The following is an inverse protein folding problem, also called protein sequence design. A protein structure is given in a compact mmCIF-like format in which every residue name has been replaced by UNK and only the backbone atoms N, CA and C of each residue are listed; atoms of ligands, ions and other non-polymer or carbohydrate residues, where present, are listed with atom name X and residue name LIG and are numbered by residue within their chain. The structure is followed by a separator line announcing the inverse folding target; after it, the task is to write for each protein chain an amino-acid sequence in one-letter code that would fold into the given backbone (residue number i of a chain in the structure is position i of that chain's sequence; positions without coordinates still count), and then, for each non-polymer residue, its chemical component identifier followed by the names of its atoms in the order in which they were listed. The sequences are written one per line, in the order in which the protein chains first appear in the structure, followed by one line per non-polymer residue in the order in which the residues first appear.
data_IF_688183419665
#
_entry.id   IF_688183419665
#
_cell.length_a   1.000
_cell.length_b   1.000
_cell.length_c   1.000
_cell.angle_alpha   90.00
_cell.angle_beta   90.00
_cell.angle_gamma   90.00
#
_symmetry.space_group_name_H-M   'P 1'
#
loop_
_entity.id
_entity.type
_entity.pdbx_description
1 polymer ?
#
# COMPACT_ATOMS: atom_id res chain seq x y z
N UNK A 1 -27.35 62.60 -1.67
CA UNK A 1 -26.09 62.50 -2.43
C UNK A 1 -25.37 60.98 -1.28
N UNK A 2 -25.34 61.21 -0.04
CA UNK A 2 -24.55 60.45 0.84
C UNK A 2 -24.73 58.78 0.84
N UNK A 3 -25.97 58.21 0.05
CA UNK A 3 -26.79 57.10 -0.04
C UNK A 3 -25.69 55.89 -1.21
N UNK A 4 -25.33 56.91 -2.10
CA UNK A 4 -24.59 55.85 -3.25
C UNK A 4 -23.17 55.70 -2.66
N UNK A 5 -22.33 56.37 -2.27
CA UNK A 5 -21.57 55.81 -0.89
C UNK A 5 -21.02 54.81 -0.64
N UNK A 6 -22.66 53.98 0.13
CA UNK A 6 -22.45 53.17 1.14
C UNK A 6 -22.54 51.89 0.13
N UNK A 7 -23.07 52.58 -1.12
CA UNK A 7 -23.66 50.63 -1.49
C UNK A 7 -21.88 50.31 -2.51
N UNK A 8 -21.21 51.37 -3.16
CA UNK A 8 -20.33 50.90 -3.63
C UNK A 8 -18.89 50.20 -3.14
N UNK A 9 -19.32 51.05 -1.37
CA UNK A 9 -18.26 50.05 -0.70
C UNK A 9 -18.60 48.50 0.05
N UNK A 10 -19.71 48.56 0.09
CA UNK A 10 -19.97 46.74 0.69
C UNK A 10 -19.99 46.08 -0.46
N UNK A 11 -20.04 46.47 -1.78
CA UNK A 11 -20.02 45.73 -3.19
C UNK A 11 -18.30 44.90 -3.33
N UNK A 12 -17.39 46.05 -2.95
CA UNK A 12 -16.07 46.02 -2.85
C UNK A 12 -15.46 44.79 -2.00
N UNK A 13 -15.84 44.82 -0.80
CA UNK A 13 -15.80 44.42 0.40
C UNK A 13 -16.37 42.65 0.44
N UNK A 14 -17.10 42.34 -0.44
CA UNK A 14 -17.75 41.41 -1.22
C UNK A 14 -17.01 40.58 -1.81
N UNK A 15 -16.43 41.14 -2.77
CA UNK A 15 -15.69 40.79 -3.97
C UNK A 15 -14.39 40.54 -3.39
N UNK A 16 -13.98 41.20 -2.45
CA UNK A 16 -12.48 40.93 -1.58
C UNK A 16 -12.58 39.76 -1.05
N UNK A 17 -13.68 39.42 -0.21
CA UNK A 17 -14.04 38.64 0.89
C UNK A 17 -14.22 36.96 0.19
N UNK A 18 -15.04 36.96 -1.48
CA UNK A 18 -15.17 36.40 -1.75
C UNK A 18 -13.67 35.25 -2.26
N UNK A 19 -12.72 36.25 -2.91
CA UNK A 19 -11.45 35.95 -3.73
C UNK A 19 -10.52 35.52 -2.58
N UNK A 20 -10.49 35.79 -1.36
CA UNK A 20 -10.33 35.17 -0.20
C UNK A 20 -10.45 33.98 0.27
N UNK A 21 -11.62 33.92 0.33
CA UNK A 21 -11.95 32.39 0.53
C UNK A 21 -11.98 31.25 -0.44
N UNK A 22 -11.71 31.71 -1.98
CA UNK A 22 -11.86 30.71 -2.72
C UNK A 22 -10.34 30.54 -2.59
N UNK A 23 -9.32 31.57 -2.62
CA UNK A 23 -7.67 31.19 -2.39
C UNK A 23 -7.50 29.75 -1.20
N UNK A 24 -8.10 30.52 0.15
CA UNK A 24 -7.80 29.30 1.09
C UNK A 24 -7.98 28.24 0.83
N UNK A 25 -8.96 27.83 -0.26
CA UNK A 25 -9.62 26.78 0.04
C UNK A 25 -8.65 26.02 -1.22
N UNK A 26 -8.27 26.25 -2.12
CA UNK A 26 -7.45 25.88 -3.15
C UNK A 26 -5.96 25.68 -2.70
N UNK A 27 -5.36 26.33 -1.91
CA UNK A 27 -4.08 25.68 -1.19
C UNK A 27 -4.37 24.76 -0.50
N UNK A 28 -5.17 24.48 0.64
CA UNK A 28 -5.57 24.31 1.32
C UNK A 28 -6.02 23.04 0.77
N UNK A 29 -6.52 22.48 -0.26
CA UNK A 29 -6.85 21.06 -1.20
C UNK A 29 -4.99 21.02 -1.81
N UNK A 30 -4.66 21.49 -1.98
CA UNK A 30 -3.32 21.80 -3.16
C UNK A 30 -2.39 20.65 -1.95
N UNK A 31 -2.24 21.21 -0.61
CA UNK A 31 -1.68 21.07 0.89
C UNK A 31 -1.49 19.76 1.10
N UNK A 32 -3.06 19.19 1.09
CA UNK A 32 -3.61 17.62 1.23
C UNK A 32 -3.15 17.36 0.44
N UNK A 33 -3.16 17.31 -1.09
CA UNK A 33 -2.59 16.34 -2.09
C UNK A 33 -1.01 16.15 -1.95
N UNK A 34 -0.48 17.28 -1.65
CA UNK A 34 0.63 17.03 -1.68
C UNK A 34 1.40 16.00 -0.62
N UNK A 35 0.94 16.08 0.63
CA UNK A 35 0.49 15.56 1.66
C UNK A 35 0.25 14.17 1.41
N UNK A 36 -0.83 13.71 0.60
CA UNK A 36 -1.20 12.47 0.43
C UNK A 36 -0.04 12.01 -0.59
N UNK A 37 0.40 12.28 -1.94
CA UNK A 37 1.13 12.59 -2.92
C UNK A 37 2.41 11.66 -1.59
N UNK A 38 3.32 12.25 -0.66
CA UNK A 38 4.05 12.14 -0.16
C UNK A 38 4.15 11.20 1.07
N UNK A 39 2.40 10.89 1.73
CA UNK A 39 2.34 9.92 2.16
C UNK A 39 2.82 8.10 1.63
N UNK A 40 1.93 8.66 0.57
CA UNK A 40 1.06 6.99 -0.52
C UNK A 40 2.69 6.28 -0.95
N UNK A 41 2.63 5.28 -0.16
CA UNK A 41 3.82 4.07 -0.19
C UNK A 41 3.53 3.68 -1.33
N UNK A 42 4.42 3.68 -2.34
CA UNK A 42 4.46 3.12 -3.59
C UNK A 42 4.15 1.57 -3.35
N UNK A 43 4.85 1.15 -2.52
CA UNK A 43 4.83 -0.41 -2.11
C UNK A 43 3.14 -1.11 -2.00
N UNK A 44 2.67 0.13 -1.45
CA UNK A 44 0.91 -0.70 -1.63
C UNK A 44 0.54 -0.68 -2.79
N UNK A 45 1.03 -0.63 -3.78
CA UNK A 45 0.42 -0.72 -5.22
C UNK A 45 1.44 -1.94 -6.13
N UNK A 46 2.48 -2.69 -5.14
CA UNK A 46 2.99 -3.86 -5.69
C UNK A 46 1.64 -4.86 -5.96
N UNK A 47 1.49 -5.47 -7.02
CA UNK A 47 0.31 -6.60 -7.51
C UNK A 47 1.28 -8.00 -6.86
N UNK A 48 0.42 -9.09 -6.30
CA UNK A 48 1.69 -9.97 -6.05
C UNK A 48 1.39 -11.06 -7.70
N UNK A 49 0.53 -10.60 -8.37
CA UNK A 49 0.49 -11.21 -9.59
C UNK A 49 2.04 -11.55 -10.78
N UNK A 50 2.45 -10.17 -10.37
CA UNK A 50 3.42 -9.47 -11.42
C UNK A 50 4.91 -10.53 -10.70
N UNK A 51 5.17 -11.49 -9.77
CA UNK A 51 6.13 -11.99 -9.25
C UNK A 51 5.56 -13.47 -10.01
N UNK A 52 4.49 -13.69 -10.25
CA UNK A 52 4.07 -15.43 -11.21
C UNK A 52 4.99 -15.49 -12.26
N UNK A 53 5.73 -14.46 -12.89
CA UNK A 53 6.93 -14.96 -13.94
C UNK A 53 8.32 -15.09 -13.46
N UNK A 54 8.52 -14.49 -11.87
CA UNK A 54 9.66 -15.22 -11.54
C UNK A 54 9.73 -16.35 -10.93
N UNK A 55 8.55 -17.30 -10.84
CA UNK A 55 8.40 -18.59 -10.61
C UNK A 55 9.57 -19.99 -10.63
N UNK A 56 10.25 -19.55 -12.17
CA UNK A 56 11.49 -20.19 -12.09
C UNK A 56 12.96 -19.97 -11.84
N UNK A 57 12.60 -18.64 -11.17
CA UNK A 57 14.42 -18.47 -10.35
C UNK A 57 14.02 -18.48 -8.60
N UNK A 58 13.12 -18.60 -8.77
CA UNK A 58 13.30 -18.98 -7.49
C UNK A 58 12.55 -20.54 -6.73
N UNK A 59 12.64 -21.05 -5.97
CA UNK A 59 12.05 -22.58 -5.53
C UNK A 59 11.16 -22.34 -4.59
N UNK A 60 10.78 -20.88 -3.97
CA UNK A 60 10.15 -20.63 -3.00
C UNK A 60 8.68 -20.54 -3.70
N UNK A 61 8.91 -19.83 -4.96
CA UNK A 61 7.80 -19.39 -6.02
C UNK A 61 6.74 -20.67 -6.41
N UNK A 62 8.03 -21.77 -6.51
CA UNK A 62 7.22 -23.10 -7.42
C UNK A 62 5.88 -23.57 -7.69
N UNK A 63 5.16 -23.52 -8.44
CA UNK A 63 4.09 -23.23 -8.10
C UNK A 63 3.03 -22.23 -7.83
N UNK A 64 3.68 -20.96 -8.06
CA UNK A 64 3.01 -19.74 -7.75
C UNK A 64 1.67 -19.74 -8.49
N UNK A 65 0.52 -19.89 -7.90
CA UNK A 65 -0.68 -19.56 -8.08
C UNK A 65 -1.80 -18.65 -7.38
N UNK A 66 -2.86 -18.35 -7.65
CA UNK A 66 -3.32 -16.99 -7.18
C UNK A 66 -4.30 -18.03 -6.33
N UNK A 67 -4.84 -17.87 -5.03
CA UNK A 67 -5.30 -18.54 -4.30
C UNK A 67 -6.16 -17.54 -3.46
N UNK A 68 -6.57 -16.33 -3.82
CA UNK A 68 -7.20 -15.29 -2.77
C UNK A 68 -7.97 -15.65 -1.91
N UNK A 69 -9.29 -16.02 -2.39
CA UNK A 69 -10.49 -16.57 -2.18
C UNK A 69 -10.12 -17.02 -0.64
N UNK A 70 -9.15 -18.41 -1.05
CA UNK A 70 -8.55 -19.55 0.03
C UNK A 70 -7.90 -19.27 1.19
N UNK A 71 -6.43 -18.20 0.96
CA UNK A 71 -5.70 -17.84 1.86
C UNK A 71 -6.56 -16.31 2.93
N UNK A 72 -7.42 -15.29 2.05
CA UNK A 72 -7.62 -14.55 2.54
C UNK A 72 -9.37 -14.72 2.95
N UNK A 73 -9.79 -15.20 3.32
CA UNK A 73 -11.59 -15.61 3.43
C UNK A 73 -11.54 -15.25 4.98
N UNK A 74 -10.56 -15.77 5.89
CA UNK A 74 -10.74 -15.54 7.57
C UNK A 74 -9.55 -14.81 8.13
N UNK A 75 -9.31 -13.73 6.96
CA UNK A 75 -8.06 -13.19 7.56
C UNK A 75 -7.75 -11.48 6.87
N UNK A 76 -7.97 -10.74 8.12
CA UNK A 76 -8.18 -9.39 8.52
C UNK A 76 -6.82 -8.63 7.55
N UNK A 77 -8.08 -7.87 6.77
CA UNK A 77 -7.22 -6.73 6.07
C UNK A 77 -6.24 -7.60 4.86
N UNK A 78 -6.45 -8.41 4.63
CA UNK A 78 -5.59 -9.86 3.62
C UNK A 78 -6.58 -9.36 2.24
N UNK A 79 -6.05 -8.78 0.96
CA UNK A 79 -5.99 -8.41 -0.11
C UNK A 79 -6.12 -8.98 -1.25
N UNK A 80 -4.77 -9.66 -1.39
CA UNK A 80 -4.15 -10.71 -2.66
C UNK A 80 -3.50 -11.96 -1.86
N UNK A 81 -3.82 -13.21 -2.33
CA UNK A 81 -3.49 -14.42 -1.84
C UNK A 81 -2.58 -15.42 -2.88
N UNK A 82 -1.47 -16.11 -2.43
CA UNK A 82 -1.01 -16.51 -3.71
C UNK A 82 -0.34 -17.89 -3.16
N UNK A 83 -0.73 -19.20 -3.20
CA UNK A 83 0.01 -20.32 -3.08
C UNK A 83 0.93 -21.13 -3.97
N UNK A 84 2.17 -21.29 -3.49
CA UNK A 84 3.19 -21.46 -3.95
C UNK A 84 3.42 -23.23 -3.26
N UNK A 85 4.40 -24.14 -3.73
CA UNK A 85 5.01 -25.37 -3.23
C UNK A 85 5.20 -25.38 -1.80
N UNK A 86 6.13 -24.70 -1.62
CA UNK A 86 6.82 -24.23 -0.22
C UNK A 86 6.44 -23.08 0.84
N UNK A 87 5.37 -22.38 0.01
CA UNK A 87 5.26 -21.01 0.64
C UNK A 87 3.89 -20.63 0.36
N UNK A 88 3.23 -19.58 0.88
CA UNK A 88 1.71 -19.05 1.14
C UNK A 88 2.34 -17.56 0.74
N UNK A 89 2.08 -16.79 0.09
CA UNK A 89 1.86 -15.13 -0.11
C UNK A 89 0.80 -14.55 0.29
N UNK A 90 1.31 -13.62 1.52
CA UNK A 90 -0.23 -12.94 1.55
C UNK A 90 -0.27 -11.15 1.35
N UNK A 91 -0.94 -10.24 0.82
CA UNK A 91 -0.55 -8.97 0.68
C UNK A 91 -1.64 -8.61 1.75
N UNK A 92 -1.26 -7.21 2.63
CA UNK A 92 -2.55 -6.72 3.24
C UNK A 92 -3.02 -5.49 2.81
N UNK A 93 -3.83 -4.34 3.21
CA UNK A 93 -4.40 -3.32 3.07
C UNK A 93 -3.76 -2.42 3.99
N UNK A 94 -2.97 -2.79 4.93
CA UNK A 94 -2.58 -2.33 5.90
C UNK A 94 -1.15 -2.83 7.21
N UNK A 95 -0.30 -2.53 7.04
CA UNK A 95 0.86 -2.80 8.04
C UNK A 95 0.83 -3.39 8.44
N UNK A 96 -0.40 -2.42 9.73
CA UNK A 96 -0.25 -2.93 11.05
C UNK A 96 -1.60 -4.52 10.75
N UNK A 97 -2.01 -5.08 9.82
CA UNK A 97 -2.60 -6.31 9.45
C UNK A 97 -1.71 -7.29 9.10
N UNK A 98 -0.43 -6.76 8.11
CA UNK A 98 0.63 -7.93 8.20
C UNK A 98 1.55 -8.11 9.43
N UNK A 99 1.33 -7.02 10.06
CA UNK A 99 2.38 -7.14 11.19
C UNK A 99 1.49 -8.43 12.12
N UNK A 100 0.00 -8.18 12.51
CA UNK A 100 -0.40 -8.77 13.20
C UNK A 100 -0.54 -10.24 12.38
N UNK A 101 -0.79 -10.54 11.38
CA UNK A 101 -0.74 -11.85 10.67
C UNK A 101 0.72 -12.14 11.18
N UNK A 102 1.93 -11.81 10.38
CA UNK A 102 3.14 -12.28 10.82
C UNK A 102 3.21 -12.63 12.17
N UNK A 103 2.84 -11.92 13.13
CA UNK A 103 3.33 -12.63 14.37
C UNK A 103 2.09 -13.65 14.80
N UNK A 104 1.47 -14.39 13.76
CA UNK A 104 0.78 -15.78 14.12
C UNK A 104 1.55 -16.82 14.29
N UNK A 105 2.54 -16.51 13.37
CA UNK A 105 3.52 -18.16 12.53
C UNK A 105 4.58 -17.77 13.05
N UNK A 106 5.38 -18.74 13.02
CA UNK A 106 6.99 -18.19 13.82
C UNK A 106 7.91 -19.07 12.86
N UNK A 107 7.08 -19.09 11.20
CA UNK A 107 7.88 -19.65 10.25
C UNK A 107 7.63 -18.78 9.64
N UNK A 108 7.23 -17.65 9.86
CA UNK A 108 6.65 -16.32 8.48
C UNK A 108 7.86 -15.04 8.04
N UNK A 109 8.11 -14.65 7.32
CA UNK A 109 8.91 -13.41 6.99
C UNK A 109 8.10 -12.19 6.25
N UNK A 110 7.85 -10.86 6.76
CA UNK A 110 7.19 -10.08 6.56
C UNK A 110 7.94 -9.02 5.83
N UNK A 111 7.46 -8.40 4.72
CA UNK A 111 7.91 -7.52 3.88
C UNK A 111 7.41 -6.63 3.73
N UNK A 112 7.36 -5.72 4.79
CA UNK A 112 5.86 -4.38 4.88
C UNK A 112 4.62 -5.09 4.62
N UNK A 113 3.89 -4.88 3.52
CA UNK A 113 2.62 -4.99 3.53
C UNK A 113 2.52 -6.39 3.18
N UNK A 114 3.24 -7.01 2.70
CA UNK A 114 3.39 -8.96 2.47
C UNK A 114 4.02 -9.42 3.36
N UNK A 115 3.56 -11.08 3.61
CA UNK A 115 3.69 -11.98 4.59
C UNK A 115 3.97 -13.16 3.57
N UNK A 116 4.81 -13.97 3.92
CA UNK A 116 5.73 -14.97 3.67
C UNK A 116 5.48 -16.20 4.42
N UNK A 117 4.71 -17.05 4.51
CA UNK A 117 4.73 -18.25 5.08
C UNK A 117 4.70 -19.15 4.54
N UNK A 118 6.06 -19.90 5.43
CA UNK A 118 6.73 -21.10 4.39
C UNK A 118 6.12 -22.42 4.90
N UNK A 119 5.62 -23.05 4.24
CA UNK A 119 5.38 -24.70 4.84
C UNK A 119 6.16 -25.61 4.50
N UNK A 120 6.74 -26.06 5.70
CA UNK A 120 7.35 -27.14 6.28
C UNK A 120 9.01 -26.94 5.78
N UNK A 121 9.72 -28.01 6.44
CA UNK A 121 11.43 -27.67 6.71
C UNK A 121 11.87 -28.46 5.15
N UNK A 122 11.14 -28.42 4.12
CA UNK A 122 11.63 -28.60 2.70
C UNK A 122 12.61 -27.39 1.82
N UNK A 123 12.01 -26.00 2.38
CA UNK A 123 13.04 -25.01 2.23
C UNK A 123 14.26 -24.72 2.71
N UNK A 124 15.33 -24.42 2.28
CA UNK A 124 16.66 -24.07 2.62
C UNK A 124 16.95 -22.59 3.29
N UNK A 125 17.38 -22.43 4.53
CA UNK A 125 17.52 -21.28 4.87
C UNK A 125 18.13 -20.35 3.60
N UNK A 126 19.04 -20.77 2.90
CA UNK A 126 19.50 -20.05 1.68
C UNK A 126 18.31 -19.72 0.62
N UNK A 127 17.36 -20.46 0.30
CA UNK A 127 16.36 -20.87 -0.69
C UNK A 127 15.46 -19.36 0.24
N UNK A 128 15.08 -19.20 1.30
CA UNK A 128 14.28 -18.70 1.95
C UNK A 128 14.55 -17.50 1.90
N UNK A 129 16.28 -16.75 2.08
CA UNK A 129 17.12 -15.75 2.28
C UNK A 129 16.69 -14.93 0.34
N UNK A 130 16.71 -15.83 -0.38
CA UNK A 130 16.91 -15.42 -1.82
C UNK A 130 15.62 -14.94 -2.24
N UNK A 131 14.25 -15.90 -1.62
CA UNK A 131 13.13 -14.97 -1.85
C UNK A 131 13.04 -13.57 -0.80
N UNK A 132 13.49 -13.58 -0.18
CA UNK A 132 13.15 -12.25 1.17
C UNK A 132 14.14 -11.13 0.67
N UNK A 133 15.13 -11.12 0.23
CA UNK A 133 15.91 -10.40 -0.36
C UNK A 133 15.03 -10.31 -1.63
N UNK A 134 14.32 -10.97 -2.54
CA UNK A 134 13.77 -10.34 -3.61
C UNK A 134 12.31 -9.67 -3.42
N UNK A 135 11.70 -9.80 -2.20
CA UNK A 135 10.73 -9.26 -2.25
C UNK A 135 10.33 -7.86 -1.60
N UNK A 136 11.94 -7.47 -0.75
CA UNK A 136 12.69 -6.38 0.07
C UNK A 136 12.83 -5.55 -1.24
N UNK A 137 14.31 -6.09 -2.16
CA UNK A 137 14.51 -5.13 -3.00
C UNK A 137 13.48 -4.77 -4.41
N UNK A 138 11.76 -5.68 -4.35
CA UNK A 138 10.88 -4.93 -5.47
C UNK A 138 10.42 -3.81 -4.68
N UNK A 139 10.31 -4.12 -2.91
CA UNK A 139 9.89 -2.85 -2.18
C UNK A 139 10.39 -1.54 -2.51
N UNK A 140 11.87 -1.63 -2.15
CA UNK A 140 12.72 -0.93 -2.25
C UNK A 140 13.07 -0.43 -3.60
N UNK A 141 12.34 -0.49 -5.17
CA UNK A 141 13.30 -0.05 -6.40
C UNK A 141 12.12 1.42 -6.22
N UNK A 142 12.57 2.38 -6.19
CA UNK A 142 12.30 3.81 -6.84
C UNK A 142 12.25 3.74 -8.20
#
# INVERSE_FOLDING_TARGET
MQLAVNRVRSQRAALIATGVTAGVAITAMLAVLLVMMTTRDTRQDIDLGDFAHSSSQFRALNGYEEATEKLCSDVAGCVQGYSATYASYRKFSSIDDAVAFAATSSSSYRSNWIVIEYVGHSLSEGDRADVQEYFDSTATSE
#
